data_IF_336820571700
#
_entry.id   IF_336820571700
#
_cell.length_a   1.000
_cell.length_b   1.000
_cell.length_c   1.000
_cell.angle_alpha   90.00
_cell.angle_beta   90.00
_cell.angle_gamma   90.00
#
_symmetry.space_group_name_H-M   'P 1'
#
loop_
_entity.id
_entity.type
_entity.pdbx_description
1 polymer ?
#
# COMPACT_ATOMS: atom_id res chain seq x y z
N UNK A 1 -25.68 -23.51 4.97
CA UNK A 1 -25.68 -22.86 3.88
C UNK A 1 -25.86 -21.46 3.95
N UNK A 2 -24.56 -21.25 3.14
CA UNK A 2 -24.76 -19.39 3.25
C UNK A 2 -25.88 -18.65 2.57
N UNK A 3 -26.31 -17.64 3.11
CA UNK A 3 -27.52 -16.62 3.26
C UNK A 3 -27.42 -16.31 1.69
N UNK A 4 -28.48 -16.41 0.91
CA UNK A 4 -28.97 -16.32 -0.60
C UNK A 4 -27.75 -15.20 -1.16
N UNK A 5 -26.84 -15.95 -2.02
CA UNK A 5 -25.65 -15.12 -2.81
C UNK A 5 -26.24 -13.77 -3.49
N UNK A 6 -27.89 -13.42 -3.30
CA UNK A 6 -28.04 -12.30 -3.79
C UNK A 6 -28.43 -11.39 -2.47
N UNK A 7 -28.12 -11.06 -1.63
CA UNK A 7 -28.07 -10.04 -0.28
C UNK A 7 -26.78 -9.94 0.38
N UNK A 8 -25.73 -10.24 -0.31
CA UNK A 8 -23.96 -9.70 -0.12
C UNK A 8 -23.51 -8.02 -0.77
N UNK A 9 -22.74 -8.15 -0.64
CA UNK A 9 -22.09 -6.85 -0.88
C UNK A 9 -20.85 -7.29 -2.19
N UNK A 10 -20.90 -8.44 -2.13
CA UNK A 10 -19.61 -9.02 -2.70
C UNK A 10 -19.05 -8.16 -3.90
N UNK A 11 -20.54 -8.08 -4.88
CA UNK A 11 -19.98 -7.40 -6.17
C UNK A 11 -20.20 -5.66 -6.44
N UNK A 12 -20.74 -5.75 -5.00
CA UNK A 12 -20.48 -4.49 -5.28
C UNK A 12 -19.38 -3.88 -4.21
N UNK A 13 -18.33 -4.89 -4.16
CA UNK A 13 -17.09 -4.67 -3.37
C UNK A 13 -16.23 -4.45 -4.49
N UNK A 14 -16.54 -5.50 -5.14
CA UNK A 14 -15.41 -6.19 -6.54
C UNK A 14 -15.77 -4.61 -7.26
N UNK A 15 -16.66 -3.89 -7.35
CA UNK A 15 -16.97 -2.82 -8.37
C UNK A 15 -16.39 -1.61 -7.47
N UNK A 16 -16.52 -1.68 -6.18
CA UNK A 16 -15.52 -0.49 -5.87
C UNK A 16 -14.30 -0.23 -5.58
N UNK A 17 -13.90 -1.31 -5.30
CA UNK A 17 -12.72 -1.75 -5.63
C UNK A 17 -11.64 -1.26 -6.74
N UNK A 18 -12.26 -1.26 -7.83
CA UNK A 18 -11.81 -1.09 -8.94
C UNK A 18 -11.92 0.52 -9.30
N UNK A 19 -12.76 0.79 -8.47
CA UNK A 19 -13.01 2.66 -8.74
C UNK A 19 -12.25 3.46 -7.72
N UNK A 20 -12.03 2.79 -6.65
CA UNK A 20 -11.31 3.47 -5.60
C UNK A 20 -9.55 3.24 -6.10
N UNK A 21 -9.34 2.19 -6.51
CA UNK A 21 -7.81 1.73 -7.26
C UNK A 21 -7.39 2.91 -8.54
N UNK A 22 -8.60 3.11 -9.81
CA UNK A 22 -8.49 3.92 -10.34
C UNK A 22 -8.75 5.51 -10.28
N UNK A 23 -9.44 6.18 -9.42
CA UNK A 23 -9.55 7.31 -8.87
C UNK A 23 -8.32 7.92 -8.42
N UNK A 24 -7.96 6.74 -7.15
CA UNK A 24 -6.34 6.97 -6.48
C UNK A 24 -5.21 7.00 -7.80
N UNK A 25 -5.01 6.09 -8.50
CA UNK A 25 -3.92 6.22 -10.06
C UNK A 25 -4.27 7.73 -10.22
N UNK A 26 -4.97 8.01 -11.15
CA UNK A 26 -5.66 9.24 -11.49
C UNK A 26 -5.06 10.48 -10.67
N UNK A 27 -5.26 10.08 -9.06
CA UNK A 27 -4.99 11.40 -8.13
C UNK A 27 -3.43 11.06 -8.15
N UNK A 28 -2.56 10.38 -7.88
CA UNK A 28 -1.82 10.28 -7.80
C UNK A 28 -0.63 10.37 -9.12
N UNK A 29 -0.73 10.08 -10.46
CA UNK A 29 0.08 10.54 -11.52
C UNK A 29 -0.35 12.12 -11.83
N UNK A 30 -1.39 12.45 -11.59
CA UNK A 30 -1.77 14.17 -12.04
C UNK A 30 -0.41 14.74 -10.91
N UNK A 31 -0.93 14.22 -9.59
CA UNK A 31 -0.36 15.19 -8.73
C UNK A 31 1.56 15.14 -8.14
N UNK A 32 1.70 13.89 -8.67
CA UNK A 32 3.36 13.59 -9.23
C UNK A 32 3.91 13.20 -10.91
N UNK A 33 3.76 14.46 -11.94
CA UNK A 33 3.85 13.73 -12.95
C UNK A 33 5.11 13.56 -13.23
N UNK A 34 6.17 13.42 -12.64
CA UNK A 34 7.91 13.12 -12.68
C UNK A 34 7.63 11.95 -12.25
N UNK A 35 6.97 11.07 -11.25
CA UNK A 35 7.36 10.17 -10.66
C UNK A 35 7.11 8.89 -11.25
N UNK A 36 8.07 7.58 -11.13
CA UNK A 36 8.30 6.38 -12.13
C UNK A 36 6.89 5.86 -11.12
N UNK A 37 6.56 4.67 -11.93
CA UNK A 37 5.55 3.72 -12.06
C UNK A 37 5.30 3.05 -10.90
N UNK A 38 6.58 2.31 -10.29
CA UNK A 38 6.48 1.28 -9.53
C UNK A 38 6.56 2.61 -7.97
N UNK A 39 6.70 3.46 -7.67
CA UNK A 39 6.53 4.72 -7.28
C UNK A 39 5.19 4.72 -6.60
N UNK A 40 4.53 5.21 -7.71
CA UNK A 40 3.10 5.50 -8.12
C UNK A 40 2.09 4.20 -7.36
N UNK A 41 2.64 3.04 -7.85
CA UNK A 41 1.42 1.68 -7.65
C UNK A 41 2.13 1.52 -5.74
N UNK A 42 3.30 1.99 -5.73
CA UNK A 42 3.45 1.91 -4.17
C UNK A 42 2.18 2.79 -2.78
N UNK A 43 2.82 4.10 -3.36
CA UNK A 43 1.72 4.89 -2.63
C UNK A 43 0.11 4.56 -3.01
N UNK A 44 -0.16 4.56 -4.44
CA UNK A 44 -1.34 3.53 -4.36
C UNK A 44 -1.99 2.39 -3.33
N UNK A 45 -0.82 1.57 -3.50
CA UNK A 45 -0.96 0.39 -2.30
C UNK A 45 -0.95 0.76 -0.98
N UNK A 46 -0.70 1.55 -0.36
CA UNK A 46 -0.66 2.43 0.78
C UNK A 46 -1.71 3.34 1.19
N UNK A 47 -2.30 3.98 0.16
CA UNK A 47 -3.63 4.78 0.16
C UNK A 47 -5.23 3.60 0.58
N UNK A 48 -4.77 2.77 -0.25
CA UNK A 48 -6.41 2.16 -0.41
C UNK A 48 -5.68 0.36 0.13
N UNK A 49 -5.10 0.15 1.08
CA UNK A 49 -4.94 -0.82 1.83
C UNK A 49 -5.79 -1.04 2.88
N UNK A 50 -5.90 -2.21 3.11
CA UNK A 50 -7.26 -2.45 4.45
C UNK A 50 -7.15 -1.90 5.75
N UNK A 51 -5.63 -1.82 6.09
CA UNK A 51 -6.01 -0.55 7.42
C UNK A 51 -6.38 0.58 7.35
N UNK A 52 -6.34 1.52 6.38
CA UNK A 52 -6.34 2.85 5.53
C UNK A 52 -8.11 2.64 5.55
N UNK A 53 -8.62 1.87 4.68
CA UNK A 53 -10.00 1.64 4.77
C UNK A 53 -10.60 0.98 5.69
N UNK A 54 -10.30 0.38 6.80
CA UNK A 54 -10.88 -0.21 8.49
C UNK A 54 -10.81 1.17 9.14
N UNK A 55 -10.05 2.03 9.12
CA UNK A 55 -9.86 3.37 9.78
C UNK A 55 -11.10 4.39 9.05
N UNK A 56 -11.26 4.44 8.41
CA UNK A 56 -12.39 5.05 7.29
C UNK A 56 -13.25 4.68 8.12
N UNK A 57 -13.58 3.55 7.90
CA UNK A 57 -14.89 2.32 8.54
C UNK A 57 -15.52 2.84 10.33
N UNK A 58 -14.34 2.68 10.63
CA UNK A 58 -14.81 3.68 11.86
C UNK A 58 -15.25 4.66 12.15
N UNK A 59 -14.47 5.65 11.46
CA UNK A 59 -14.68 7.15 11.48
C UNK A 59 -15.85 7.75 10.51
N UNK A 60 -16.63 6.93 10.15
CA UNK A 60 -18.16 7.03 9.90
C UNK A 60 -18.86 5.73 10.17
N UNK A 61 -18.46 5.13 11.37
CA UNK A 61 -19.18 4.38 12.43
C UNK A 61 -19.86 3.05 11.99
N UNK A 62 -19.47 2.44 10.56
CA UNK A 62 -20.07 1.48 9.55
C UNK A 62 -20.23 0.67 10.28
N UNK A 63 -19.97 -0.01 11.83
CA UNK A 63 -20.24 -1.03 12.41
C UNK A 63 -21.27 -0.73 12.99
N UNK A 64 -22.38 0.14 13.38
CA UNK A 64 -23.43 -0.22 13.55
C UNK A 64 -24.48 -0.15 12.24
N UNK A 65 -24.37 -0.51 11.24
CA UNK A 65 -24.58 -0.43 10.12
C UNK A 65 -24.89 -1.43 9.38
N UNK A 66 -23.62 -2.61 9.64
CA UNK A 66 -23.13 -3.49 8.78
C UNK A 66 -24.18 -4.86 10.02
N UNK A 67 -24.98 -5.82 8.30
CA UNK A 67 -25.87 -6.47 9.50
C UNK A 67 -24.80 -8.02 9.15
N UNK A 68 -24.29 -8.63 9.93
CA UNK A 68 -23.51 -9.71 10.01
C UNK A 68 -24.27 -10.92 10.28
N UNK A 69 -24.00 -12.07 9.71
CA UNK A 69 -24.32 -13.74 9.74
C UNK A 69 -24.43 -14.03 11.52
N UNK A 70 -25.25 -14.77 11.91
CA UNK A 70 -25.16 -15.38 13.24
C UNK A 70 -23.71 -16.01 13.74
N UNK A 71 -22.89 -16.65 12.35
CA UNK A 71 -21.71 -17.19 12.78
C UNK A 71 -20.30 -15.89 12.83
N UNK A 72 -20.75 -14.70 12.73
CA UNK A 72 -19.53 -13.84 12.77
C UNK A 72 -19.28 -13.11 13.96
N UNK A 73 -20.11 -13.85 14.91
CA UNK A 73 -20.12 -12.89 16.30
C UNK A 73 -18.41 -13.22 17.12
N UNK A 74 -18.23 -13.90 16.55
CA UNK A 74 -16.92 -14.52 17.23
C UNK A 74 -15.44 -14.49 15.92
N UNK A 75 -15.47 -13.63 15.02
CA UNK A 75 -14.55 -13.31 14.31
C UNK A 75 -13.36 -12.88 14.73
N UNK A 76 -12.17 -13.04 14.68
CA UNK A 76 -10.67 -12.92 14.35
C UNK A 76 -10.89 -10.91 14.11
N UNK A 77 -9.70 -10.42 14.59
CA UNK A 77 -9.78 -8.86 14.23
C UNK A 77 -9.36 -8.51 12.96
N UNK A 78 -8.44 -9.98 12.34
CA UNK A 78 -8.11 -9.69 10.57
C UNK A 78 -9.36 -9.71 10.19
N UNK A 79 -10.21 -10.69 10.33
CA UNK A 79 -11.64 -10.89 9.79
C UNK A 79 -12.89 -9.66 9.76
N UNK A 80 -12.58 -9.20 11.28
CA UNK A 80 -13.21 -8.09 11.06
C UNK A 80 -12.68 -6.66 10.29
N UNK A 81 -11.35 -6.56 10.02
CA UNK A 81 -10.91 -5.46 9.36
C UNK A 81 -10.91 -5.73 8.01
N UNK A 82 -10.75 -7.20 7.61
CA UNK A 82 -11.65 -7.55 5.82
C UNK A 82 -12.95 -7.13 5.84
N UNK A 83 -14.01 -7.39 6.80
CA UNK A 83 -15.10 -6.98 6.17
C UNK A 83 -15.18 -5.31 6.10
N UNK A 84 -14.97 -4.61 6.91
CA UNK A 84 -14.82 -3.25 6.96
C UNK A 84 -14.28 -2.31 5.90
N UNK A 85 -12.87 -3.46 4.92
CA UNK A 85 -12.49 -3.04 4.27
C UNK A 85 -13.64 -2.62 3.06
N UNK A 86 -14.11 -4.39 3.08
CA UNK A 86 -15.01 -4.45 1.77
C UNK A 86 -16.35 -3.80 1.74
N UNK A 87 -16.75 -3.70 2.96
CA UNK A 87 -17.64 -2.46 3.50
C UNK A 87 -17.88 -1.32 3.07
N UNK A 88 -16.74 -0.77 2.89
CA UNK A 88 -15.98 0.89 2.23
C UNK A 88 -16.28 0.70 0.73
N UNK A 89 -15.65 -0.48 0.01
CA UNK A 89 -15.31 -0.69 -1.40
C UNK A 89 -16.54 -0.57 -1.87
N UNK A 90 -17.53 -1.80 -1.25
CA UNK A 90 -19.33 -1.60 -1.55
C UNK A 90 -19.94 -0.37 -1.45
N UNK A 91 -19.69 0.88 -0.65
CA UNK A 91 -20.49 1.55 -0.77
C UNK A 91 -19.75 2.61 -1.63
N UNK A 92 -18.72 2.20 -2.32
CA UNK A 92 -18.28 3.42 -3.15
C UNK A 92 -18.91 2.75 -4.70
N UNK A 93 -18.84 1.34 -4.76
CA UNK A 93 -20.08 0.56 -5.88
C UNK A 93 -20.50 0.78 -5.84
N UNK A 94 -21.58 0.93 -5.04
CA UNK A 94 -23.11 1.79 -4.88
C UNK A 94 -23.13 3.13 -5.36
N UNK A 95 -22.42 4.01 -4.57
CA UNK A 95 -22.08 5.37 -5.10
C UNK A 95 -22.28 5.41 -6.65
N UNK A 96 -21.35 4.62 -7.16
CA UNK A 96 -21.37 4.43 -8.73
C UNK A 96 -22.12 3.86 -9.54
N UNK A 97 -23.64 3.12 -8.85
CA UNK A 97 -24.60 2.66 -9.71
C UNK A 97 -25.81 3.52 -9.74
N UNK A 98 -25.87 4.00 -8.27
CA UNK A 98 -26.89 4.98 -7.83
C UNK A 98 -26.64 6.91 -8.83
N UNK A 99 -25.30 6.95 -8.94
CA UNK A 99 -25.01 7.89 -9.55
C UNK A 99 -23.92 7.94 -11.20
N UNK A 100 -22.86 8.54 -11.05
CA UNK A 100 -22.24 8.05 -12.16
C UNK A 100 -20.82 8.28 -11.91
N UNK A 101 -19.46 8.03 -12.93
CA UNK A 101 -18.37 8.14 -12.63
C UNK A 101 -18.06 9.79 -11.73
N UNK A 102 -18.12 10.99 -12.00
CA UNK A 102 -17.53 12.34 -11.61
C UNK A 102 -18.18 12.33 -10.22
N UNK A 103 -19.61 11.87 -9.64
CA UNK A 103 -19.82 11.69 -8.31
C UNK A 103 -19.06 10.98 -7.52
N UNK A 104 -18.65 9.39 -7.90
CA UNK A 104 -17.97 8.51 -7.45
C UNK A 104 -16.49 9.11 -7.06
N UNK A 105 -16.20 9.50 -8.29
CA UNK A 105 -14.55 10.37 -7.89
C UNK A 105 -14.39 11.05 -7.08
N UNK A 106 -15.38 12.53 -6.52
CA UNK A 106 -15.64 13.42 -5.69
C UNK A 106 -15.90 12.48 -4.63
N UNK A 107 -16.70 11.49 -4.65
CA UNK A 107 -16.74 11.01 -3.19
C UNK A 107 -15.66 10.23 -2.81
N UNK A 108 -15.15 9.17 -3.23
CA UNK A 108 -13.65 8.72 -3.15
C UNK A 108 -12.43 9.75 -2.80
N UNK A 109 -12.40 10.67 -3.66
CA UNK A 109 -11.37 11.49 -3.17
C UNK A 109 -11.65 12.54 -1.81
N UNK A 110 -13.37 12.75 -1.74
CA UNK A 110 -13.23 13.50 -0.05
C UNK A 110 -13.23 12.32 1.29
N UNK A 111 -13.74 11.06 0.55
CA UNK A 111 -13.25 9.75 1.77
C UNK A 111 -11.68 9.72 2.13
N UNK A 112 -10.98 10.00 1.26
CA UNK A 112 -9.42 9.50 1.35
C UNK A 112 -8.44 10.97 1.45
N UNK A 113 -9.15 12.13 1.51
CA UNK A 113 -8.96 13.23 1.55
C UNK A 113 -8.02 13.50 2.61
N UNK A 114 -7.35 12.99 3.84
CA UNK A 114 -6.87 13.26 4.86
C UNK A 114 -5.54 12.26 4.66
N UNK A 115 -5.59 11.03 3.98
CA UNK A 115 -4.61 10.74 3.32
C UNK A 115 -3.87 10.88 2.43
N UNK A 116 -4.57 11.68 1.66
CA UNK A 116 -4.18 11.84 0.24
C UNK A 116 -3.55 13.39 0.28
N UNK A 117 -3.82 14.24 1.74
CA UNK A 117 -2.87 15.75 1.75
C UNK A 117 -2.01 15.29 3.09
N UNK A 118 -1.59 13.83 3.13
CA UNK A 118 -0.49 13.52 4.09
C UNK A 118 0.64 13.19 3.07
N UNK A 119 0.11 12.46 1.83
CA UNK A 119 0.86 11.64 1.05
C UNK A 119 1.95 12.32 0.14
N UNK A 120 3.37 12.31 0.23
CA UNK A 120 4.54 12.84 0.04
C UNK A 120 5.65 11.78 -0.54
N UNK A 121 6.48 12.53 -1.36
CA UNK A 121 7.77 11.45 -2.04
C UNK A 121 8.65 11.43 -0.92
N UNK A 122 8.27 10.99 0.13
CA UNK A 122 8.79 10.82 1.49
C UNK A 122 9.75 9.55 1.12
N UNK A 123 11.07 9.59 1.55
CA UNK A 123 12.11 8.24 1.87
C UNK A 123 10.99 6.95 2.02
N UNK A 124 9.75 6.97 2.75
CA UNK A 124 9.44 5.52 2.59
C UNK A 124 8.65 4.94 1.60
N UNK A 125 8.70 5.43 0.67
CA UNK A 125 7.74 5.17 -0.52
C UNK A 125 8.81 4.69 -1.39
N UNK A 126 10.22 5.52 -1.09
CA UNK A 126 10.85 4.93 -2.26
C UNK A 126 11.71 3.71 -1.71
N UNK A 127 11.99 2.43 -3.21
CA UNK A 127 12.60 0.90 -2.45
C UNK A 127 14.03 1.39 -2.62
N UNK A 128 14.80 1.46 -1.46
CA UNK A 128 15.83 1.93 -1.66
C UNK A 128 16.87 1.09 -2.33
N UNK A 129 16.42 -0.66 -2.76
CA UNK A 129 17.26 -1.77 -3.41
C UNK A 129 17.02 -1.44 -4.62
N UNK A 130 15.86 -0.80 -5.27
CA UNK A 130 15.45 -0.46 -6.79
C UNK A 130 16.23 1.03 -7.30
N UNK A 131 16.48 1.72 -6.28
CA UNK A 131 16.77 3.09 -6.36
C UNK A 131 18.47 2.68 -6.32
N UNK A 132 18.99 2.10 -5.59
CA UNK A 132 20.32 1.73 -5.64
C UNK A 132 20.69 0.34 -7.18
N UNK A 133 20.05 -0.20 -7.33
CA UNK A 133 20.57 -0.59 -8.49
C UNK A 133 20.34 -0.04 -9.68
N UNK A 134 19.36 1.04 -9.82
CA UNK A 134 19.18 1.95 -11.22
C UNK A 134 20.03 2.94 -11.12
N UNK A 135 20.82 3.39 -9.73
CA UNK A 135 21.97 4.30 -9.88
C UNK A 135 23.19 3.70 -10.06
N UNK A 136 23.25 2.45 -10.39
CA UNK A 136 24.17 1.77 -10.50
C UNK A 136 24.39 1.06 -11.55
N UNK A 137 23.79 0.67 -12.46
CA UNK A 137 22.81 0.87 -13.98
C UNK A 137 23.23 2.26 -14.39
N UNK A 138 23.47 2.85 -14.44
CA UNK A 138 23.41 3.93 -15.15
C UNK A 138 24.91 4.69 -14.79
N UNK A 139 25.27 4.34 -14.06
CA UNK A 139 26.71 4.15 -14.03
C UNK A 139 27.33 2.83 -14.92
N UNK A 140 26.80 2.19 -15.35
CA UNK A 140 27.54 0.71 -16.46
C UNK A 140 28.40 -0.10 -14.83
N UNK A 141 26.98 -0.15 -13.76
CA UNK A 141 27.88 -1.47 -12.73
C UNK A 141 26.83 -2.04 -12.16
N UNK A 142 27.74 -3.50 -12.40
CA UNK A 142 26.41 -4.87 -11.84
C UNK A 142 26.00 -4.57 -10.59
N UNK A 143 24.67 -5.02 -10.68
CA UNK A 143 23.43 -4.91 -9.73
C UNK A 143 24.23 -5.54 -8.40
N UNK A 144 23.75 -4.31 -7.49
CA UNK A 144 25.06 -4.94 -5.80
C UNK A 144 24.24 -6.05 -5.22
N UNK A 145 25.79 -7.69 -4.93
CA UNK A 145 25.10 -8.76 -4.64
C UNK A 145 24.93 -8.51 -2.63
N UNK A 146 23.52 -8.45 -2.23
CA UNK A 146 23.31 -8.74 -1.02
C UNK A 146 23.09 -10.42 -0.32
N UNK A 147 24.43 -10.17 0.36
CA UNK A 147 24.91 -10.89 1.22
C UNK A 147 23.98 -10.36 2.61
N UNK A 148 23.30 -12.11 2.82
CA UNK A 148 22.42 -11.66 4.22
C UNK A 148 22.22 -12.82 4.87
N UNK A 149 22.80 -12.69 6.48
CA UNK A 149 23.04 -13.47 7.40
C UNK A 149 21.33 -13.52 8.49
N UNK A 150 21.17 -14.48 8.76
CA UNK A 150 20.05 -14.75 10.04
C UNK A 150 20.61 -14.87 11.18
N UNK A 151 20.33 -13.51 12.41
CA UNK A 151 20.69 -13.95 13.64
C UNK A 151 19.39 -14.04 14.64
N UNK A 152 20.08 -14.26 15.67
CA UNK A 152 19.37 -14.59 17.31
C UNK A 152 18.33 -13.23 17.12
N UNK A 153 18.69 -11.76 16.62
CA UNK A 153 17.96 -10.88 16.64
C UNK A 153 17.04 -10.32 15.63
N UNK A 154 17.08 -11.19 14.39
CA UNK A 154 16.79 -10.64 13.42
C UNK A 154 17.33 -10.60 11.88
N UNK A 155 18.05 -10.12 11.10
CA UNK A 155 18.66 -10.30 9.54
C UNK A 155 20.16 -8.86 9.86
N UNK A 156 21.01 -9.82 9.01
CA UNK A 156 22.43 -8.94 8.97
C UNK A 156 22.36 -8.63 7.16
N UNK A 157 22.25 -7.89 6.58
CA UNK A 157 22.93 -7.88 5.19
C UNK A 157 23.93 -6.88 4.92
N UNK A 158 24.78 -7.31 4.00
CA UNK A 158 26.06 -6.54 3.68
C UNK A 158 26.03 -6.61 1.96
N UNK A 159 26.63 -5.34 1.82
CA UNK A 159 27.19 -4.72 0.06
C UNK A 159 28.10 -4.27 -0.37
N UNK A 160 29.04 -5.00 -0.88
CA UNK A 160 30.40 -4.33 -1.40
C UNK A 160 29.86 -3.59 -2.83
N UNK A 161 30.60 -2.24 -2.59
CA UNK A 161 30.86 -1.29 -3.69
C UNK A 161 32.07 -0.65 -3.64
N UNK A 162 32.59 -0.94 -5.01
CA UNK A 162 34.12 -0.79 -4.75
C UNK A 162 34.70 -1.12 -3.63
N UNK A 163 35.59 -0.47 -3.09
CA UNK A 163 36.40 -1.26 -1.41
C UNK A 163 36.03 -1.12 -0.49
N UNK A 164 34.88 -0.48 -0.43
CA UNK A 164 33.93 -0.24 0.79
C UNK A 164 32.85 -1.67 0.85
N UNK A 165 32.87 -1.78 1.99
CA UNK A 165 31.07 -2.60 2.30
C UNK A 165 30.69 -2.17 3.41
N UNK A 166 29.29 -2.09 2.83
CA UNK A 166 28.08 -1.54 3.70
C UNK A 166 27.40 -2.90 4.64
N UNK A 167 27.48 -2.59 5.92
CA UNK A 167 26.56 -3.50 6.23
C UNK A 167 24.90 -2.91 7.10
N UNK A 168 24.15 -3.56 7.16
CA UNK A 168 22.93 -2.94 8.03
C UNK A 168 22.33 -4.09 8.64
N UNK A 169 21.19 -4.23 10.15
CA UNK A 169 20.34 -5.14 10.57
C UNK A 169 19.00 -4.59 10.15
N UNK A 170 18.26 -5.60 10.48
CA UNK A 170 16.54 -4.99 10.11
C UNK A 170 15.89 -6.69 10.29
N UNK A 171 14.20 -6.37 11.05
CA UNK A 171 13.99 -7.52 11.78
C UNK A 171 13.30 -8.51 10.92
N UNK A 172 13.69 -8.33 9.16
CA UNK A 172 13.51 -9.33 8.18
C UNK A 172 14.58 -9.32 7.33
N UNK A 173 15.22 -10.11 5.79
CA UNK A 173 15.81 -10.48 5.23
C UNK A 173 15.67 -8.91 4.43
N UNK A 174 14.55 -8.75 4.04
CA UNK A 174 13.89 -7.68 3.14
C UNK A 174 14.32 -6.20 3.43
N UNK A 175 14.37 -6.37 5.12
CA UNK A 175 14.32 -4.90 6.03
C UNK A 175 16.08 -4.70 5.80
N UNK A 176 16.88 -5.15 6.35
CA UNK A 176 18.21 -5.81 6.34
C UNK A 176 18.46 -5.27 4.97
N UNK A 177 18.38 -5.74 3.90
CA UNK A 177 18.53 -5.52 2.27
C UNK A 177 18.37 -4.06 2.31
N UNK A 178 17.08 -3.33 2.40
CA UNK A 178 16.86 -2.32 2.42
C UNK A 178 17.83 -0.91 2.85
N UNK A 179 17.83 -1.48 4.16
CA UNK A 179 18.63 -0.76 5.09
C UNK A 179 20.13 -0.49 4.60
N UNK A 180 20.80 -1.54 4.17
CA UNK A 180 22.31 -1.57 3.84
C UNK A 180 22.11 -0.83 1.87
N UNK A 181 21.11 -1.24 1.56
CA UNK A 181 21.05 -0.26 0.28
C UNK A 181 20.82 1.49 0.25
N UNK A 182 20.05 1.54 1.23
CA UNK A 182 19.94 3.09 2.06
C UNK A 182 21.31 3.75 2.76
N UNK A 183 21.94 2.93 3.07
CA UNK A 183 23.73 3.55 3.50
C UNK A 183 24.25 3.47 2.31
N UNK A 184 24.45 2.61 1.31
CA UNK A 184 25.21 2.68 0.46
C UNK A 184 24.96 4.15 -0.72
N UNK A 185 23.52 3.87 -1.11
CA UNK A 185 22.78 5.46 -1.89
C UNK A 185 23.68 6.67 -1.06
N UNK A 186 23.27 6.22 0.40
CA UNK A 186 23.54 7.69 1.01
C UNK A 186 25.25 8.08 0.72
N UNK A 187 25.99 7.38 0.28
CA UNK A 187 27.64 7.57 0.39
C UNK A 187 27.82 7.98 -1.16
N UNK A 188 26.84 6.66 -1.99
CA UNK A 188 27.03 6.86 -3.75
C UNK A 188 26.89 8.12 -4.53
N UNK A 189 25.76 8.80 -3.90
CA UNK A 189 25.11 10.22 -4.23
C UNK A 189 25.88 11.31 -4.00
N UNK A 190 26.92 11.40 -2.39
CA UNK A 190 27.89 12.75 -2.03
C UNK A 190 28.86 12.54 -3.47
#
# INVERSE_FOLDING_TARGET
KSADSKSNNERLEFLGDAILSTVVSEHLYTKFPYQKEGLLTRMRSHLVKGDTLTRIAYKLELTNFIKLSKGTANLSSERKQSILEGVVEAIIGAVMLDSNWETSKKFVLKLLKRELSKISIDKEFRDSKTELQELLQSKKIDPPVYETTELDDGFKSSIKYEDKIFKAKGNSKRDAEREVAKKALKFIKI
#
